data_IF_958899960260
#
_entry.id   IF_958899960260
#
_cell.length_a   1.000
_cell.length_b   1.000
_cell.length_c   1.000
_cell.angle_alpha   90.00
_cell.angle_beta   90.00
_cell.angle_gamma   90.00
#
_symmetry.space_group_name_H-M   'P 1'
#
loop_
_entity.id
_entity.type
_entity.pdbx_description
1 polymer ?
#
# COMPACT_ATOMS: atom_id res chain seq x y z
N UNK A 1 4.15 24.69 -8.74
CA UNK A 1 4.23 23.72 -8.10
C UNK A 1 2.64 23.05 -7.31
N UNK A 2 2.31 21.90 -7.95
CA UNK A 2 1.11 21.58 -7.34
C UNK A 2 1.49 20.97 -5.97
N UNK A 3 1.51 21.04 -4.66
CA UNK A 3 0.90 20.99 -3.66
C UNK A 3 0.33 20.03 -3.03
N UNK A 4 -0.01 18.40 -4.37
CA UNK A 4 -1.22 17.58 -3.94
C UNK A 4 -1.03 17.40 -2.27
N UNK A 5 -1.87 17.15 -1.46
CA UNK A 5 -2.43 16.78 -0.30
C UNK A 5 -3.25 15.68 -0.30
N UNK A 6 -2.31 14.26 -0.55
CA UNK A 6 -3.33 13.17 -0.66
C UNK A 6 -3.57 12.24 0.79
N UNK A 7 -4.93 12.69 0.95
CA UNK A 7 -5.37 12.34 2.54
C UNK A 7 -5.35 10.23 2.55
N UNK A 8 -5.79 10.04 1.37
CA UNK A 8 -5.90 8.56 1.26
C UNK A 8 -5.01 8.01 -0.04
N UNK A 9 -4.22 6.51 0.00
CA UNK A 9 -3.82 5.80 -1.15
C UNK A 9 -5.05 4.88 -1.12
N UNK A 10 -5.34 4.87 -1.96
CA UNK A 10 -6.05 3.69 -2.87
C UNK A 10 -5.02 2.67 -3.83
N UNK A 11 -4.34 2.00 -3.13
CA UNK A 11 -3.87 0.82 -4.15
C UNK A 11 -4.83 -0.53 -4.94
N UNK A 12 -4.47 -0.48 -6.23
CA UNK A 12 -5.10 -1.28 -6.90
C UNK A 12 -4.54 -2.66 -6.91
N UNK A 13 -4.06 -3.73 -6.29
CA UNK A 13 -3.57 -4.77 -5.75
C UNK A 13 -3.70 -5.67 -7.47
N UNK A 14 -2.94 -5.53 -8.44
CA UNK A 14 -3.05 -5.89 -9.86
C UNK A 14 -1.66 -7.29 -9.53
N UNK A 15 -1.77 -8.34 -10.08
CA UNK A 15 -0.21 -9.17 -10.37
C UNK A 15 1.16 -8.59 -10.11
N UNK A 16 0.99 -7.44 -11.50
CA UNK A 16 2.19 -6.45 -11.79
C UNK A 16 2.52 -5.47 -10.68
N UNK A 17 1.37 -4.96 -9.54
CA UNK A 17 1.46 -3.68 -8.85
C UNK A 17 2.86 -3.52 -8.19
N UNK A 18 3.54 -4.59 -7.24
CA UNK A 18 4.43 -4.75 -6.52
C UNK A 18 5.88 -4.99 -7.20
N UNK A 19 5.43 -5.14 -8.40
CA UNK A 19 7.07 -5.28 -9.56
C UNK A 19 7.08 -3.79 -10.21
N UNK A 20 6.66 -3.33 -10.35
CA UNK A 20 6.70 -1.56 -11.02
C UNK A 20 7.04 -0.48 -9.75
N UNK A 21 8.36 -0.22 -10.06
CA UNK A 21 9.26 0.30 -8.98
C UNK A 21 8.84 1.66 -8.71
N UNK A 22 7.81 2.39 -9.37
CA UNK A 22 7.44 3.45 -9.21
C UNK A 22 6.35 3.43 -8.30
N UNK A 23 5.12 2.93 -8.50
CA UNK A 23 4.31 2.23 -7.79
C UNK A 23 4.76 2.23 -6.14
N UNK A 24 5.90 1.20 -6.32
CA UNK A 24 5.85 1.24 -5.14
C UNK A 24 7.14 1.89 -4.17
N UNK A 25 7.69 2.45 -4.78
CA UNK A 25 8.17 4.09 -4.20
C UNK A 25 7.17 4.96 -3.57
N UNK A 26 5.54 4.91 -4.29
CA UNK A 26 4.88 5.73 -3.88
C UNK A 26 3.83 4.75 -2.85
N UNK A 27 3.91 3.75 -2.53
CA UNK A 27 3.54 2.93 -1.38
C UNK A 27 4.69 3.41 -0.47
N UNK A 28 6.03 3.06 -0.51
CA UNK A 28 6.72 3.58 0.85
C UNK A 28 6.56 5.01 0.58
N UNK A 29 6.34 5.85 -0.06
CA UNK A 29 6.06 7.27 0.42
C UNK A 29 5.07 7.25 1.25
N UNK A 30 4.20 6.45 0.99
CA UNK A 30 2.58 6.98 1.55
C UNK A 30 2.72 6.41 3.51
N UNK A 31 3.51 5.30 3.49
CA UNK A 31 3.85 4.56 4.78
C UNK A 31 5.03 5.53 5.36
N UNK A 32 5.63 6.26 4.85
CA UNK A 32 6.77 7.25 5.82
C UNK A 32 6.03 8.25 6.05
N UNK A 33 5.00 8.87 4.96
CA UNK A 33 4.40 9.94 5.97
C UNK A 33 2.87 9.72 6.46
N UNK A 34 2.85 8.25 6.78
CA UNK A 34 1.33 8.13 7.38
C UNK A 34 0.16 7.99 6.81
N UNK A 35 0.03 8.27 5.46
CA UNK A 35 -1.07 8.11 4.31
C UNK A 35 -1.90 6.92 4.62
N UNK A 36 -2.91 7.27 4.89
CA UNK A 36 -4.15 6.26 4.80
C UNK A 36 -4.15 5.55 3.88
N UNK A 37 -3.84 4.44 3.74
CA UNK A 37 -3.60 3.41 2.87
C UNK A 37 -4.87 1.80 2.52
N UNK A 38 -5.41 2.08 1.77
CA UNK A 38 -6.17 1.09 1.42
C UNK A 38 -6.17 0.08 0.17
N UNK A 39 -6.32 -1.19 0.58
CA UNK A 39 -6.13 -1.92 -0.69
C UNK A 39 -7.14 -2.48 -1.73
N UNK A 40 -7.45 -2.70 -3.09
CA UNK A 40 -8.46 -3.29 -3.63
C UNK A 40 -7.91 -4.39 -4.23
N UNK A 41 -8.03 -5.58 -3.62
CA UNK A 41 -6.94 -6.95 -3.99
C UNK A 41 -8.40 -7.77 -5.09
N UNK A 42 -7.45 -7.89 -6.69
CA UNK A 42 -8.21 -8.11 -7.55
C UNK A 42 -7.62 -9.98 -7.34
N UNK A 43 -8.70 -10.88 -8.22
CA UNK A 43 -8.83 -12.07 -7.77
C UNK A 43 -7.46 -12.63 -8.08
N UNK A 44 -6.28 -12.17 -9.25
CA UNK A 44 -5.30 -12.18 -9.73
C UNK A 44 -3.99 -12.16 -8.82
N UNK A 45 -4.05 -11.13 -7.73
CA UNK A 45 -3.06 -10.60 -6.96
C UNK A 45 -2.78 -11.98 -5.75
N UNK A 46 -1.25 -11.78 -5.78
CA UNK A 46 -0.90 -12.92 -4.86
C UNK A 46 0.54 -11.95 -4.00
N UNK A 47 0.67 -12.27 -2.81
CA UNK A 47 1.65 -11.68 -2.13
C UNK A 47 2.68 -12.29 -2.58
N UNK A 48 3.51 -11.22 -2.46
CA UNK A 48 5.30 -11.69 -2.63
C UNK A 48 5.64 -12.74 -1.69
N UNK A 49 6.11 -14.14 -2.28
CA UNK A 49 7.39 -14.90 -0.90
C UNK A 49 7.75 -14.22 -0.62
N UNK A 50 8.65 -14.77 0.51
CA UNK A 50 9.68 -14.46 1.66
C UNK A 50 10.81 -13.93 1.12
N UNK A 51 11.41 -15.08 -0.16
CA UNK A 51 12.19 -15.01 -1.01
C UNK A 51 12.27 -14.08 -1.95
N UNK A 52 11.25 -14.18 -2.46
CA UNK A 52 10.91 -12.63 -3.49
C UNK A 52 11.28 -11.57 -2.58
N UNK A 53 11.02 -11.43 -1.31
CA UNK A 53 11.22 -10.18 -0.56
C UNK A 53 12.79 -9.76 -0.30
N UNK A 54 13.62 -10.88 0.02
CA UNK A 54 15.06 -11.05 0.27
C UNK A 54 15.32 -10.60 -0.93
N UNK A 55 15.05 -11.41 -2.07
CA UNK A 55 15.79 -11.00 -3.75
C UNK A 55 15.25 -9.92 -4.35
N UNK A 56 14.43 -8.87 -3.64
CA UNK A 56 13.57 -7.96 -4.58
C UNK A 56 14.85 -7.22 -5.16
N UNK A 57 15.35 -6.79 -4.61
CA UNK A 57 16.53 -6.33 -5.48
C UNK A 57 17.27 -6.63 -6.61
N UNK A 58 17.47 -7.71 -7.10
CA UNK A 58 17.31 -8.57 -8.47
C UNK A 58 16.47 -8.77 -9.03
N UNK A 59 15.36 -8.83 -8.72
CA UNK A 59 13.61 -9.54 -9.26
C UNK A 59 13.00 -8.29 -10.13
N UNK A 60 13.52 -6.86 -9.67
CA UNK A 60 12.59 -5.48 -10.12
C UNK A 60 13.82 -4.75 -10.74
N UNK A 61 14.08 -4.65 -11.84
CA UNK A 61 14.41 -3.70 -12.70
C UNK A 61 14.11 -2.29 -12.10
N UNK A 62 15.39 -1.54 -12.06
CA UNK A 62 15.10 -0.18 -12.24
C UNK A 62 15.42 -0.12 -10.44
N UNK A 63 15.12 -1.04 -9.33
CA UNK A 63 15.07 -0.36 -8.06
C UNK A 63 15.61 0.82 -7.32
N UNK A 64 17.21 0.59 -8.16
CA UNK A 64 18.24 1.34 -7.71
C UNK A 64 17.88 2.68 -7.91
N UNK A 65 16.92 2.68 -8.68
CA UNK A 65 16.59 4.50 -9.35
C UNK A 65 15.88 4.82 -8.27
N UNK A 66 15.30 4.21 -7.06
CA UNK A 66 14.72 4.83 -5.81
C UNK A 66 15.67 5.16 -4.89
N UNK A 67 17.25 5.15 -4.79
CA UNK A 67 17.66 5.33 -3.97
C UNK A 67 18.02 7.06 -4.40
N UNK A 68 18.25 7.38 -5.57
CA UNK A 68 18.36 8.82 -5.83
C UNK A 68 17.11 10.07 -4.77
N UNK A 69 16.29 9.11 -4.45
CA UNK A 69 15.00 9.68 -3.65
C UNK A 69 14.99 9.07 -2.27
N UNK A 70 16.14 9.33 -1.71
CA UNK A 70 16.05 8.46 -0.45
C UNK A 70 15.99 7.42 -0.13
N UNK A 71 14.68 6.63 -0.90
CA UNK A 71 14.02 4.91 -0.39
C UNK A 71 14.91 3.84 -0.79
N UNK A 72 15.21 3.61 0.17
CA UNK A 72 16.22 1.99 0.44
C UNK A 72 15.51 1.07 0.11
N UNK A 73 16.05 0.19 -0.31
CA UNK A 73 15.94 -1.24 -0.56
C UNK A 73 14.66 -1.74 0.78
N UNK A 74 15.46 -1.35 1.92
CA UNK A 74 15.18 -2.08 3.54
C UNK A 74 13.69 -1.47 3.50
N UNK A 75 13.74 -0.18 3.56
CA UNK A 75 11.98 0.87 3.26
C UNK A 75 11.38 0.10 2.39
N UNK A 76 11.49 0.22 1.13
CA UNK A 76 10.48 -0.74 0.50
C UNK A 76 9.94 -2.30 0.74
N UNK A 77 11.15 -3.00 1.33
CA UNK A 77 10.72 -4.62 2.01
C UNK A 77 9.76 -4.21 3.04
N UNK A 78 9.92 -3.41 4.08
CA UNK A 78 9.37 -3.00 5.08
C UNK A 78 7.76 -2.59 4.70
N UNK A 79 8.17 -1.47 3.63
CA UNK A 79 6.38 -1.31 2.98
C UNK A 79 5.47 -2.32 2.68
N UNK A 80 6.23 -3.21 2.05
CA UNK A 80 6.04 -4.51 1.11
C UNK A 80 4.64 -5.18 2.74
N UNK A 81 5.92 -5.84 3.28
CA UNK A 81 5.05 -6.25 4.57
C UNK A 81 4.51 -5.68 5.78
N UNK A 82 4.16 -3.98 5.89
CA UNK A 82 3.49 -3.16 5.96
C UNK A 82 1.81 -3.37 5.04
N UNK A 83 2.26 -3.21 3.91
CA UNK A 83 0.57 -3.34 2.93
C UNK A 83 -0.14 -4.20 3.51
N UNK A 84 0.72 -5.92 4.08
CA UNK A 84 -0.40 -6.75 4.19
C UNK A 84 -0.89 -6.82 5.67
N UNK A 85 -0.45 -5.88 6.03
CA UNK A 85 -1.82 -5.28 7.71
C UNK A 85 -2.87 -3.76 7.44
N UNK A 86 -2.94 -3.60 5.45
CA UNK A 86 -3.72 -2.42 5.94
C UNK A 86 -5.00 -3.18 5.91
N UNK A 87 -5.71 -2.53 5.51
CA UNK A 87 -7.68 -2.88 4.89
C UNK A 87 -7.52 -3.30 3.60
N UNK A 88 -8.00 -4.05 3.34
CA UNK A 88 -8.45 -4.61 1.82
C UNK A 88 -9.66 -4.83 1.52
N UNK A 89 -10.17 -4.43 0.56
CA UNK A 89 -11.65 -4.91 -0.60
C UNK A 89 -11.47 -5.81 -1.64
N UNK A 90 -11.70 -6.70 -1.06
CA UNK A 90 -11.36 -7.99 -2.03
C UNK A 90 -12.43 -7.93 -3.12
N UNK A 91 -11.94 -8.43 -4.27
CA UNK A 91 -12.71 -8.16 -5.80
C UNK A 91 -13.25 -9.62 -5.92
N UNK A 92 -14.35 -9.95 -6.61
CA UNK A 92 -14.89 -11.12 -6.92
C UNK A 92 -13.83 -11.41 -8.58
N UNK A 93 -14.35 -12.31 -8.95
CA UNK A 93 -13.82 -12.99 -10.10
C UNK A 93 -14.33 -12.44 -11.50
N UNK A 94 -15.92 -12.39 -11.20
CA UNK A 94 -16.27 -11.91 -12.15
C UNK A 94 -17.01 -10.20 -11.62
N UNK A 95 -16.36 -9.36 -12.50
CA UNK A 95 -16.70 -7.77 -12.01
C UNK A 95 -17.91 -7.40 -13.32
N UNK A 96 -19.34 -7.03 -11.80
CA UNK A 96 -19.95 -6.46 -12.56
C UNK A 96 -20.11 -4.69 -11.98
N UNK A 97 -21.10 -4.01 -12.69
CA UNK A 97 -21.02 -2.79 -12.02
C UNK A 97 -21.34 -2.33 -10.58
N UNK A 98 -22.38 -3.54 -10.27
CA UNK A 98 -22.59 -3.89 -8.83
C UNK A 98 -21.81 -4.24 -8.10
N UNK A 99 -20.79 -4.66 -8.20
CA UNK A 99 -19.41 -4.63 -7.33
C UNK A 99 -18.67 -3.73 -7.26
N UNK A 100 -18.51 -2.60 -8.31
CA UNK A 100 -17.58 -1.50 -8.53
C UNK A 100 -18.03 -0.62 -8.23
N UNK A 101 -20.19 -0.41 -7.99
CA UNK A 101 -20.71 1.04 -7.31
C UNK A 101 -20.33 0.29 -6.13
N UNK A 102 -20.24 -1.12 -5.50
CA UNK A 102 -19.83 -1.51 -3.95
C UNK A 102 -18.52 -0.61 -3.46
N UNK A 103 -17.78 -0.95 -4.78
CA UNK A 103 -15.77 -0.67 -4.02
C UNK A 103 -16.27 1.08 -3.81
N UNK A 104 -17.20 1.89 -4.53
CA UNK A 104 -16.87 3.06 -4.89
C UNK A 104 -17.73 3.99 -3.66
N UNK A 105 -18.30 3.06 -2.99
CA UNK A 105 -19.59 3.43 -1.79
C UNK A 105 -18.66 3.04 -0.52
N UNK A 106 -17.66 2.40 -0.52
CA UNK A 106 -17.18 1.38 0.58
C UNK A 106 -15.81 2.86 0.41
N UNK A 107 -15.06 2.89 -0.49
CA UNK A 107 -13.99 4.53 -0.79
C UNK A 107 -14.79 5.95 -0.29
N UNK A 108 -16.01 6.09 -0.99
CA UNK A 108 -16.52 7.32 -0.14
C UNK A 108 -16.79 7.73 1.14
N UNK A 109 -17.34 6.25 1.66
CA UNK A 109 -18.13 6.22 3.45
C UNK A 109 -16.71 6.45 4.14
N UNK A 110 -15.09 5.87 3.58
CA UNK A 110 -13.90 6.10 4.88
C UNK A 110 -13.53 6.94 4.55
N UNK A 111 -13.42 8.26 3.51
CA UNK A 111 -13.42 9.56 3.43
C UNK A 111 -13.85 10.32 4.16
N UNK A 112 -15.00 9.95 4.77
CA UNK A 112 -15.69 10.58 5.87
C UNK A 112 -15.44 10.00 7.44
N UNK A 113 -14.18 9.52 6.96
CA UNK A 113 -13.54 9.36 8.61
C UNK A 113 -14.60 8.15 9.41
N UNK A 114 -15.54 7.35 8.62
CA UNK A 114 -16.27 5.94 9.34
C UNK A 114 -15.50 5.01 8.05
N UNK A 115 -15.14 3.99 9.36
CA UNK A 115 -14.78 2.66 9.19
C UNK A 115 -16.06 1.97 8.99
N UNK A 116 -15.64 1.22 8.07
CA UNK A 116 -16.63 0.54 6.81
C UNK A 116 -17.48 -0.59 8.07
N UNK A 117 -18.73 -0.38 8.36
CA UNK A 117 -19.25 -1.45 9.23
C UNK A 117 -20.02 -2.56 8.60
N UNK A 118 -20.82 -2.20 7.39
CA UNK A 118 -21.48 -3.00 6.35
C UNK A 118 -20.98 -3.93 5.50
N UNK A 119 -20.99 -5.08 5.12
CA UNK A 119 -20.74 -5.88 4.07
C UNK A 119 -21.73 -5.78 2.62
N UNK A 120 -21.48 -5.51 2.08
CA UNK A 120 -22.22 -5.30 1.06
C UNK A 120 -21.51 -6.56 -0.21
N UNK A 121 -23.17 -7.41 -0.21
CA UNK A 121 -22.97 -7.92 -1.26
C UNK A 121 -22.02 -8.23 -2.39
N UNK A 122 -21.21 -9.59 -1.93
CA UNK A 122 -19.96 -9.72 -3.31
C UNK A 122 -18.75 -9.04 -2.95
N UNK A 123 -18.71 -8.19 -2.44
CA UNK A 123 -17.38 -7.41 -1.55
C UNK A 123 -16.75 -7.88 0.14
N UNK A 124 -16.09 -8.38 0.28
CA UNK A 124 -15.76 -8.25 1.71
C UNK A 124 -14.20 -7.66 1.62
N UNK A 125 -14.72 -6.72 3.29
CA UNK A 125 -13.36 -5.96 3.35
C UNK A 125 -12.92 -6.71 4.99
N UNK A 126 -11.58 -7.64 4.34
CA UNK A 126 -11.16 -8.31 5.22
C UNK A 126 -9.58 -7.19 5.93
N UNK A 127 -9.65 -7.44 6.83
CA UNK A 127 -8.12 -7.25 8.21
C UNK A 127 -7.40 -8.81 8.06
N UNK A 128 -6.56 -8.26 6.69
CA UNK A 128 -5.38 -9.38 6.27
C UNK A 128 -4.51 -10.17 7.67
N UNK A 129 -5.00 -10.74 8.55
CA UNK A 129 -5.50 -11.16 9.67
C UNK A 129 -4.25 -12.66 8.93
N UNK A 130 -2.86 -12.43 8.94
CA UNK A 130 -1.70 -13.93 8.87
C UNK A 130 -1.46 -14.28 10.56
N UNK A 131 -1.62 -15.78 10.42
CA UNK A 131 -1.42 -15.74 12.18
C UNK A 131 -0.09 -15.31 12.33
N UNK A 132 -0.33 -14.70 13.35
CA UNK A 132 0.95 -14.66 14.57
C UNK A 132 1.28 -15.36 15.94
N UNK A 133 1.92 -16.76 15.05
CA UNK A 133 2.58 -17.21 16.56
C UNK A 133 3.54 -16.51 17.13
N UNK A 134 3.47 -16.45 18.21
CA UNK A 134 4.07 -15.32 19.21
C UNK A 134 5.21 -15.40 19.76
N UNK A 135 6.22 -14.39 19.76
CA UNK A 135 6.76 -13.64 20.70
C UNK A 135 7.90 -14.71 21.36
N UNK A 136 8.86 -13.88 21.39
CA UNK A 136 9.91 -13.47 22.78
C UNK A 136 11.41 -12.45 22.17
N UNK A 137 11.14 -11.23 22.95
CA UNK A 137 12.09 -10.61 23.85
C UNK A 137 13.10 -10.07 22.88
N UNK A 138 13.10 -8.28 22.72
CA UNK A 138 13.40 -7.47 23.44
C UNK A 138 13.51 -6.31 23.29
N UNK A 139 13.41 -5.25 24.30
CA UNK A 139 13.35 -3.76 24.17
C UNK A 139 14.57 -3.01 24.00
N UNK A 140 14.98 -2.03 23.11
CA UNK A 140 15.45 -1.13 23.28
C UNK A 140 14.94 -0.06 22.99
N UNK A 141 15.70 1.54 23.78
CA UNK A 141 14.83 2.88 23.89
C UNK A 141 15.63 3.39 22.75
N UNK A 142 14.89 4.70 22.29
CA UNK A 142 15.32 5.68 21.55
C UNK A 142 16.37 6.41 22.00
N UNK A 143 17.14 7.47 20.73
CA UNK A 143 16.90 8.62 20.91
C UNK A 143 16.30 9.93 19.79
N UNK A 144 16.22 10.73 20.11
CA UNK A 144 15.55 11.94 19.05
C UNK A 144 16.79 11.83 17.86
N UNK A 145 16.11 12.80 16.66
CA UNK A 145 17.12 13.48 16.17
C UNK A 145 16.65 13.70 14.54
N UNK A 146 16.55 15.05 14.27
CA UNK A 146 16.73 15.42 13.39
C UNK A 146 16.03 15.60 11.71
N UNK A 147 14.97 16.74 11.46
CA UNK A 147 14.17 17.24 10.30
C UNK A 147 14.73 17.29 9.22
N UNK A 148 14.80 17.14 8.37
CA UNK A 148 15.09 16.66 7.02
C UNK A 148 13.79 16.94 6.00
N UNK A 149 12.94 17.69 6.18
CA UNK A 149 11.71 17.96 4.69
C UNK A 149 12.69 18.45 3.68
N UNK A 150 12.85 17.74 2.63
CA UNK A 150 12.92 18.51 1.51
C UNK A 150 13.20 16.33 0.67
N UNK A 151 12.22 15.90 -0.31
CA UNK A 151 12.99 15.38 -1.60
C UNK A 151 11.53 14.31 -1.84
N UNK A 152 11.10 14.71 -2.48
CA UNK A 152 10.12 13.53 -3.63
C UNK A 152 9.11 14.61 -4.27
N UNK A 153 9.10 15.46 -5.52
CA UNK A 153 8.47 16.00 -6.23
C UNK A 153 8.71 15.40 -7.62
N UNK A 154 9.42 14.33 -7.77
CA UNK A 154 8.56 13.48 -9.50
C UNK A 154 8.42 11.75 -9.24
N UNK A 155 7.57 12.04 -9.29
CA UNK A 155 6.84 10.00 -10.47
C UNK A 155 5.49 10.65 -10.25
N UNK A 156 5.13 10.93 -11.66
CA UNK A 156 3.88 11.23 -12.58
C UNK A 156 3.47 9.85 -12.94
N UNK A 157 2.94 9.02 -12.32
CA UNK A 157 2.15 8.17 -12.66
C UNK A 157 1.16 8.03 -11.99
N UNK A 158 0.32 9.00 -11.36
CA UNK A 158 -0.90 9.00 -11.05
C UNK A 158 -2.10 8.47 -11.96
N UNK A 159 -2.13 6.87 -11.37
CA UNK A 159 -3.83 6.50 -11.21
C UNK A 159 -4.30 6.95 -9.46
N UNK A 160 -4.20 7.92 -9.20
CA UNK A 160 -4.82 8.55 -7.93
C UNK A 160 -6.58 9.07 -8.73
N UNK A 161 -7.10 7.63 -7.98
CA UNK A 161 -8.66 7.89 -8.56
C UNK A 161 -9.01 9.10 -7.66
N UNK A 162 -9.21 10.44 -8.10
CA UNK A 162 -10.22 11.76 -7.07
C UNK A 162 -11.70 10.82 -7.91
N UNK A 163 -12.37 10.56 -6.47
CA UNK A 163 -13.62 10.24 -6.04
C UNK A 163 -13.98 11.43 -5.62
#
# INVERSE_FOLDING_TARGET
FVRNSTETLVVLCTSEVLRRVWCVGEMTTARLHHIDTILIVLPDFSWPSPEFLEDYGHRVDGIRGLARYGISLEMVRETLQWLRSRPAIILPKALTSASIDSVAAKLIVRRRGRFESQPVAGTETQSLNLDTEHERGTSKTMPHGSSTSQLLARAQCMMTLRL
#
